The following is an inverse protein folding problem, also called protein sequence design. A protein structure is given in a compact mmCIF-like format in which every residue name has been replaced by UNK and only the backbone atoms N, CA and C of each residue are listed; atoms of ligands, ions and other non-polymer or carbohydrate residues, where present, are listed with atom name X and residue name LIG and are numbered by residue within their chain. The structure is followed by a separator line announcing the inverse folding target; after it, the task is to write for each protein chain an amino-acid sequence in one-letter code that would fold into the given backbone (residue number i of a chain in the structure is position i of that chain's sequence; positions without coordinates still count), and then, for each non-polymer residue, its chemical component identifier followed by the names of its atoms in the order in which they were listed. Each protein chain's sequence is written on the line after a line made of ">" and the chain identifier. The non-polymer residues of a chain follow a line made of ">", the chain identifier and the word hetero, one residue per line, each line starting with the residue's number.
data_IF_605190847973
#
_entry.id   IF_605190847973
#
_cell.length_a   1.000
_cell.length_b   1.000
_cell.length_c   1.000
_cell.angle_alpha   90.00
_cell.angle_beta   90.00
_cell.angle_gamma   90.00
#
_symmetry.space_group_name_H-M   'P 1'
#
loop_
_entity.id
_entity.type
_entity.pdbx_description
1 polymer ?
#
# COMPACT_ATOMS: atom_id res chain seq x y z
N UNK A 1 -21.51 8.52 8.96
CA UNK A 1 -20.32 7.78 9.57
C UNK A 1 -20.09 6.57 9.03
N UNK A 2 -19.44 6.54 7.65
CA UNK A 2 -19.29 5.34 7.60
C UNK A 2 -18.37 5.16 8.37
N UNK A 3 -18.69 4.07 9.11
CA UNK A 3 -17.66 2.90 10.22
C UNK A 3 -16.73 2.03 9.11
N UNK A 4 -15.01 2.44 8.98
CA UNK A 4 -14.58 1.55 7.99
C UNK A 4 -14.33 0.35 8.98
N UNK A 5 -14.78 -0.81 8.29
CA UNK A 5 -15.41 -1.97 8.72
C UNK A 5 -13.92 -3.47 9.00
N UNK A 6 -12.99 -2.55 8.18
CA UNK A 6 -11.76 -3.36 7.59
C UNK A 6 -10.86 -3.32 9.20
N UNK A 7 -10.08 -3.80 9.21
CA UNK A 7 -8.90 -4.12 10.29
C UNK A 7 -7.78 -3.61 9.88
N UNK A 8 -7.30 -3.41 8.43
CA UNK A 8 -5.59 -3.00 8.18
C UNK A 8 -6.59 -2.34 7.08
N UNK A 9 -5.74 -1.19 6.89
CA UNK A 9 -5.58 -0.43 5.65
C UNK A 9 -4.06 -0.45 5.13
N UNK A 10 -4.21 -0.15 3.82
CA UNK A 10 -2.81 -0.10 3.02
C UNK A 10 -2.76 1.58 2.07
N UNK A 11 -2.20 2.11 2.65
CA UNK A 11 -2.00 3.33 2.37
C UNK A 11 -0.70 4.10 1.98
N UNK A 12 -0.51 5.21 0.69
CA UNK A 12 0.64 5.82 0.08
C UNK A 12 0.35 7.25 0.21
N UNK A 13 1.28 8.15 0.19
CA UNK A 13 1.04 9.43 -0.36
C UNK A 13 0.89 9.24 -1.58
N UNK A 14 1.14 8.37 -2.59
CA UNK A 14 1.10 8.29 -4.20
C UNK A 14 -0.21 7.23 -4.52
N UNK A 15 -0.80 7.66 -5.59
CA UNK A 15 -1.76 6.40 -6.46
C UNK A 15 -0.94 4.84 -5.95
N UNK A 16 -1.71 3.69 -5.28
CA UNK A 16 -1.38 2.74 -5.06
C UNK A 16 -1.67 1.63 -6.27
N UNK A 17 -1.17 0.90 -7.23
CA UNK A 17 -1.28 0.28 -8.63
C UNK A 17 -0.94 -0.99 -8.49
N UNK A 18 -2.04 -2.12 -8.33
CA UNK A 18 -1.44 -3.71 -8.04
C UNK A 18 -2.22 -4.10 -9.45
N UNK A 19 -0.71 -4.41 -9.86
CA UNK A 19 -0.60 -5.15 -11.04
C UNK A 19 -1.99 -6.76 -11.21
N UNK A 20 -2.49 -7.20 -10.10
CA UNK A 20 -3.43 -7.90 -10.41
C UNK A 20 -4.45 -7.87 -9.94
N UNK A 21 -4.96 -6.41 -9.54
CA UNK A 21 -6.26 -6.26 -9.70
C UNK A 21 -6.51 -5.12 -11.13
N UNK A 22 -7.82 -5.60 -11.46
CA UNK A 22 -8.22 -4.31 -12.43
C UNK A 22 -9.61 -3.10 -11.87
N UNK A 23 -8.51 -2.01 -12.17
CA UNK A 23 -9.30 -0.65 -11.12
C UNK A 23 -8.51 0.18 -11.05
N UNK A 24 -9.12 1.02 -11.16
CA UNK A 24 -8.31 2.68 -10.75
C UNK A 24 -7.60 2.56 -9.22
N UNK A 25 -6.09 3.13 -9.79
CA UNK A 25 -5.56 2.89 -8.38
C UNK A 25 -6.10 3.60 -7.54
N UNK A 26 -5.38 3.55 -6.27
CA UNK A 26 -6.28 4.48 -4.58
C UNK A 26 -5.19 4.61 -4.26
N UNK A 27 -5.17 5.77 -3.50
CA UNK A 27 -3.96 5.81 -2.41
C UNK A 27 -4.49 5.18 -1.34
N UNK A 28 -5.77 4.35 -0.61
CA UNK A 28 -5.98 3.29 0.64
C UNK A 28 -6.73 2.44 -0.34
N UNK A 29 -6.26 1.36 0.33
CA UNK A 29 -7.29 -0.12 0.36
C UNK A 29 -6.87 -0.81 1.78
N UNK A 30 -8.26 -1.36 1.65
CA UNK A 30 -8.97 -2.06 2.94
C UNK A 30 -9.23 -3.43 3.33
N UNK A 31 -8.85 -4.15 3.92
CA UNK A 31 -8.53 -5.91 4.59
C UNK A 31 -8.77 -5.86 5.71
N UNK A 32 -9.23 -7.09 5.61
CA UNK A 32 -9.73 -7.98 6.96
C UNK A 32 -8.54 -8.98 7.92
N UNK A 33 -7.35 -9.23 6.68
CA UNK A 33 -6.46 -10.03 7.19
C UNK A 33 -5.37 -8.82 6.68
N UNK A 34 -4.25 -9.31 7.98
CA UNK A 34 -3.33 -9.23 8.28
C UNK A 34 -2.02 -9.49 7.24
N UNK A 35 -1.98 -10.59 6.68
CA UNK A 35 -0.97 -11.39 5.68
C UNK A 35 -1.19 -10.70 4.65
N UNK A 36 -3.03 -10.63 4.31
CA UNK A 36 -2.77 -10.44 2.67
C UNK A 36 -2.70 -9.12 2.86
N UNK A 37 -2.84 -7.72 4.03
CA UNK A 37 -2.41 -6.34 3.55
C UNK A 37 -1.18 -6.31 3.07
N UNK A 38 -0.15 -7.25 4.10
CA UNK A 38 0.99 -6.92 4.07
C UNK A 38 1.35 -7.26 2.63
N UNK A 39 1.40 -8.54 2.49
CA UNK A 39 1.26 -9.09 0.85
C UNK A 39 0.87 -8.27 -0.22
N UNK A 40 -0.64 -7.24 -0.04
CA UNK A 40 -0.69 -6.35 -0.89
C UNK A 40 0.29 -5.30 -1.37
N UNK A 41 0.58 -4.76 0.24
CA UNK A 41 1.63 -3.19 0.26
C UNK A 41 2.85 -3.73 -0.50
N UNK A 42 3.78 -4.90 -0.18
CA UNK A 42 4.83 -5.18 -0.62
C UNK A 42 4.79 -5.53 -2.55
N UNK A 43 3.71 -5.66 -2.90
CA UNK A 43 3.48 -5.97 -4.35
C UNK A 43 2.79 -4.82 -4.99
N UNK A 44 2.45 -3.93 -4.14
CA UNK A 44 2.09 -2.59 -4.89
C UNK A 44 3.14 -1.64 -5.25
N UNK A 45 2.85 -0.85 -6.56
CA UNK A 45 3.37 0.00 -6.80
C UNK A 45 2.80 1.63 -7.27
N UNK A 46 3.95 2.45 -6.53
CA UNK A 46 3.36 3.79 -6.15
C UNK A 46 3.43 4.70 -7.74
N UNK A 47 2.17 5.12 -7.81
CA UNK A 47 2.17 6.45 -9.40
C UNK A 47 1.72 8.27 -8.31
N UNK A 48 2.96 8.97 -8.78
CA UNK A 48 4.04 8.67 -9.23
C UNK A 48 5.28 7.93 -8.10
N UNK A 49 5.88 7.13 -8.83
CA UNK A 49 7.33 6.22 -8.18
C UNK A 49 7.47 7.00 -7.21
N UNK A 50 8.17 6.06 -5.98
CA UNK A 50 9.32 6.34 -5.05
C UNK A 50 7.68 7.13 -3.63
N UNK A 51 6.69 6.88 -3.34
CA UNK A 51 5.82 6.98 -2.43
C UNK A 51 6.30 5.70 -1.70
N UNK A 52 6.76 5.83 -0.03
CA UNK A 52 5.96 4.91 0.90
C UNK A 52 4.82 4.57 0.99
N UNK A 53 4.60 2.77 0.88
CA UNK A 53 3.18 2.37 1.06
C UNK A 53 3.36 1.75 2.71
N UNK A 54 2.62 2.20 3.29
CA UNK A 54 2.17 1.25 4.94
C UNK A 54 0.91 1.04 5.18
N UNK A 55 1.44 -0.07 6.00
CA UNK A 55 -0.09 -1.11 6.52
C UNK A 55 0.06 -0.36 7.68
N UNK A 56 -1.49 -0.09 8.23
CA UNK A 56 -2.25 0.67 9.45
C UNK A 56 -3.45 -0.57 10.14
N UNK A 57 -2.95 -1.06 11.11
CA UNK A 57 -4.31 -1.29 11.48
C UNK A 57 -5.37 -0.37 12.66
N UNK A 58 -6.15 -0.63 11.43
CA UNK A 58 -7.65 0.94 11.93
C UNK A 58 -7.85 0.63 12.91
N UNK A 59 -8.26 -0.30 13.81
CA UNK A 59 -8.93 0.07 15.58
C UNK A 59 -8.18 1.33 16.16
N UNK A 60 -6.40 0.61 15.90
CA UNK A 60 -5.32 1.07 16.92
C UNK A 60 -4.67 2.51 16.31
N UNK A 61 -4.92 2.64 14.84
CA UNK A 61 -4.27 3.98 13.78
C UNK A 61 -2.45 3.35 13.83
N UNK A 62 -2.19 2.45 14.14
CA UNK A 62 -0.52 1.94 14.37
C UNK A 62 -0.30 1.61 13.30
N UNK A 63 1.18 2.15 12.46
CA UNK A 63 1.26 1.57 11.75
C UNK A 63 2.82 0.29 12.00
N UNK A 64 2.10 -1.01 11.15
CA UNK A 64 2.11 -2.53 11.38
C UNK A 64 3.59 -2.80 10.61
N UNK A 65 3.14 -2.48 9.28
CA UNK A 65 4.34 -2.48 8.22
C UNK A 65 4.59 -1.50 7.53
N UNK A 66 6.36 -1.62 6.92
CA UNK A 66 6.17 -0.30 5.84
C UNK A 66 6.97 -1.13 5.01
N UNK A 67 6.64 -0.60 3.81
CA UNK A 67 7.26 -0.17 2.20
C UNK A 67 8.07 0.45 2.18
N UNK A 68 9.05 0.85 2.61
CA UNK A 68 9.96 2.01 1.81
C UNK A 68 10.10 2.82 0.34
N UNK A 69 10.04 3.29 0.11
CA UNK A 69 9.81 3.93 -1.33
C UNK A 69 11.02 3.36 -2.10
N UNK A 70 10.93 2.17 -2.93
CA UNK A 70 11.90 2.03 -4.02
C UNK A 70 12.65 2.75 -4.71
N UNK A 71 13.77 2.97 -4.10
CA UNK A 71 14.29 4.09 -5.45
C UNK A 71 14.65 3.25 -6.54
N UNK A 72 14.12 4.26 -7.26
CA UNK A 72 14.13 4.07 -9.09
C UNK A 72 14.87 3.26 -9.34
N UNK A 73 14.90 2.07 -9.35
CA UNK A 73 15.86 1.17 -10.05
C UNK A 73 16.74 1.63 -11.05
N UNK A 74 17.82 2.34 -10.63
CA UNK A 74 18.78 2.73 -11.35
C UNK A 74 19.28 1.30 -12.49
N UNK A 75 18.36 1.06 -13.42
CA UNK A 75 18.95 0.12 -14.06
C UNK A 75 19.27 1.34 -15.61
N UNK A 76 20.67 1.59 -15.30
CA UNK A 76 21.49 1.90 -15.77
C UNK A 76 23.01 2.10 -15.10
N UNK A 77 23.05 0.25 -15.44
CA UNK A 77 24.98 0.11 -15.54
C UNK A 77 24.83 -1.33 -15.77
N UNK A 78 25.22 -1.27 -17.51
CA UNK A 78 25.67 -2.31 -18.39
C UNK A 78 26.07 -2.21 -19.29
#
# INVERSE_FOLDING_TARGET
>A
MMQDTADYRVESTGTILFRLMPGPGRQRHQFHDRAIAVAMAVKGVTDPPGAEIRVVHVPTGQVIFRVPAKAAATEDEA
#
